data_IF_638548761842
#
_entry.id   IF_638548761842
#
_cell.length_a   1.000
_cell.length_b   1.000
_cell.length_c   1.000
_cell.angle_alpha   90.00
_cell.angle_beta   90.00
_cell.angle_gamma   90.00
#
_symmetry.space_group_name_H-M   'P 1'
#
loop_
_entity.id
_entity.type
_entity.pdbx_description
1 polymer ?
#
# COMPACT_ATOMS: atom_id res chain seq x y z
N UNK A 1 28.04 51.99 -1.14
CA UNK A 1 27.52 50.29 -1.78
C UNK A 1 27.82 48.98 -1.20
N UNK A 2 27.27 48.94 -0.22
CA UNK A 2 27.82 47.67 0.97
C UNK A 2 27.21 46.02 0.20
N UNK A 3 28.48 45.29 -0.17
CA UNK A 3 28.55 44.06 -0.33
C UNK A 3 28.04 43.06 0.70
N UNK A 4 26.81 42.69 0.64
CA UNK A 4 26.29 41.63 1.59
C UNK A 4 27.15 40.35 1.66
N UNK A 5 27.72 40.02 2.35
CA UNK A 5 28.14 38.26 2.24
C UNK A 5 27.60 37.37 2.36
N UNK A 6 27.32 36.38 0.98
CA UNK A 6 26.75 35.08 1.08
C UNK A 6 27.51 33.98 1.63
N UNK A 7 26.27 33.55 2.80
CA UNK A 7 27.25 32.03 3.51
C UNK A 7 27.08 31.31 2.97
N UNK A 8 27.56 30.65 2.21
CA UNK A 8 27.34 28.95 1.33
C UNK A 8 28.00 28.29 2.68
N UNK A 9 26.92 27.34 2.61
CA UNK A 9 26.88 26.24 4.09
C UNK A 9 27.74 25.00 3.40
N UNK A 10 29.28 24.56 4.10
CA UNK A 10 29.40 23.15 3.74
C UNK A 10 29.50 22.51 5.39
N UNK A 11 28.98 21.04 5.08
CA UNK A 11 29.03 20.16 6.57
C UNK A 11 30.54 19.68 6.63
N UNK A 12 30.91 20.15 8.01
CA UNK A 12 32.49 19.18 8.67
C UNK A 12 33.61 20.23 8.57
N UNK A 13 33.42 21.69 8.82
CA UNK A 13 34.95 21.98 9.10
C UNK A 13 34.42 23.31 9.79
N UNK A 14 34.83 23.00 11.14
CA UNK A 14 35.37 24.38 12.39
C UNK A 14 36.69 24.73 12.21
N UNK A 15 36.84 25.95 11.03
CA UNK A 15 38.30 26.72 11.15
C UNK A 15 38.24 27.05 12.45
N UNK A 16 38.95 27.78 13.03
CA UNK A 16 39.12 28.75 13.68
C UNK A 16 40.51 29.54 13.08
N UNK A 17 40.51 30.72 12.47
CA UNK A 17 40.95 31.60 12.39
C UNK A 17 41.81 32.58 13.45
N UNK A 18 42.73 32.80 13.42
CA UNK A 18 43.52 33.95 14.56
C UNK A 18 43.60 35.09 13.42
N UNK A 19 44.12 36.34 14.10
CA UNK A 19 44.23 37.71 13.38
C UNK A 19 45.39 37.52 12.48
N UNK A 20 46.04 36.84 12.42
CA UNK A 20 47.27 36.93 11.17
C UNK A 20 47.01 35.78 9.98
N UNK A 21 46.05 34.55 9.85
CA UNK A 21 45.34 33.57 8.89
C UNK A 21 46.45 32.51 8.03
N UNK A 22 47.05 31.98 9.01
CA UNK A 22 47.55 30.51 8.95
C UNK A 22 46.58 29.38 9.40
N UNK A 23 46.53 28.22 9.31
CA UNK A 23 45.44 27.16 9.18
C UNK A 23 46.30 25.74 9.70
N UNK A 24 45.96 25.85 10.75
CA UNK A 24 47.04 24.52 11.11
C UNK A 24 45.68 23.18 11.33
N UNK A 25 46.17 22.40 10.56
CA UNK A 25 45.45 20.86 10.17
C UNK A 25 45.59 20.00 11.40
N UNK A 26 45.22 20.08 12.37
CA UNK A 26 45.10 18.51 13.40
C UNK A 26 44.38 18.13 13.03
N UNK A 27 44.88 16.60 12.21
CA UNK A 27 44.23 15.66 12.19
C UNK A 27 44.56 14.29 13.23
N UNK A 28 42.98 13.79 13.90
CA UNK A 28 43.21 13.06 15.32
C UNK A 28 42.54 12.14 14.50
N UNK A 29 43.27 10.91 14.96
CA UNK A 29 42.63 9.90 14.28
C UNK A 29 41.48 9.37 14.84
N UNK A 30 41.19 7.48 14.04
CA UNK A 30 40.06 7.45 14.09
C UNK A 30 39.97 6.39 15.48
N UNK A 31 38.02 6.35 16.05
CA UNK A 31 38.33 5.54 17.08
C UNK A 31 37.26 4.85 16.47
N UNK A 32 36.78 3.36 16.62
CA UNK A 32 35.62 2.58 16.49
C UNK A 32 34.05 2.80 16.82
N UNK A 33 33.68 4.35 16.04
CA UNK A 33 32.64 4.51 17.38
C UNK A 33 31.35 3.49 17.14
N UNK A 34 31.22 2.56 17.86
CA UNK A 34 30.16 1.92 18.01
C UNK A 34 28.55 2.31 17.94
N UNK A 35 27.72 2.33 16.81
CA UNK A 35 26.36 2.93 16.68
C UNK A 35 25.60 3.34 17.44
N UNK A 36 25.70 3.53 18.99
CA UNK A 36 24.65 4.31 19.80
C UNK A 36 24.31 5.53 19.27
N UNK A 37 23.58 5.90 19.40
CA UNK A 37 23.26 7.25 18.26
C UNK A 37 22.79 8.44 19.66
N UNK A 38 24.20 9.19 19.63
CA UNK A 38 24.71 10.34 20.13
C UNK A 38 23.24 11.49 20.46
N UNK A 39 22.93 11.20 21.81
CA UNK A 39 21.52 12.01 22.64
C UNK A 39 21.71 13.64 22.07
N UNK A 40 21.29 14.15 20.64
CA UNK A 40 21.78 15.26 20.10
C UNK A 40 20.86 16.06 21.38
N UNK A 41 21.98 16.81 21.77
CA UNK A 41 21.61 18.23 22.24
C UNK A 41 20.32 18.92 21.93
N UNK A 42 19.17 18.93 23.27
CA UNK A 42 17.41 19.62 22.10
C UNK A 42 18.32 21.47 22.31
N UNK A 43 18.05 21.92 20.77
CA UNK A 43 18.11 22.78 20.49
C UNK A 43 17.04 23.70 21.42
N UNK A 44 17.99 24.94 22.13
CA UNK A 44 17.17 26.20 23.18
C UNK A 44 15.89 26.34 22.64
N UNK A 45 15.08 25.96 23.65
CA UNK A 45 13.32 26.61 22.84
C UNK A 45 13.17 27.69 22.64
N UNK A 46 13.08 27.86 21.26
CA UNK A 46 12.92 29.06 20.26
C UNK A 46 11.10 29.76 21.21
N UNK A 47 10.93 30.33 21.97
CA UNK A 47 9.51 30.65 21.66
C UNK A 47 9.05 31.85 21.02
N UNK A 48 8.40 31.40 19.68
CA UNK A 48 8.26 32.52 18.84
C UNK A 48 8.21 31.79 17.27
N UNK A 49 7.03 32.32 16.61
CA UNK A 49 6.91 31.70 15.16
C UNK A 49 8.33 31.49 14.28
N UNK A 50 8.42 30.39 13.85
CA UNK A 50 9.36 29.76 12.86
C UNK A 50 9.94 31.36 11.91
N UNK A 51 10.96 31.55 11.04
CA UNK A 51 11.34 32.22 10.17
C UNK A 51 10.70 31.87 8.85
N UNK A 52 9.63 31.12 8.96
CA UNK A 52 8.27 30.96 7.89
C UNK A 52 6.86 31.11 8.47
N UNK A 53 6.70 32.01 9.33
CA UNK A 53 5.39 31.91 9.81
C UNK A 53 4.77 31.40 10.77
N UNK A 54 5.57 30.12 10.74
CA UNK A 54 4.58 29.07 11.91
C UNK A 54 4.58 28.80 13.08
N UNK A 55 4.20 29.19 14.63
CA UNK A 55 4.15 29.36 15.14
C UNK A 55 5.58 27.75 15.95
N UNK A 56 4.61 26.90 15.64
CA UNK A 56 5.39 25.59 16.13
C UNK A 56 6.13 24.90 14.81
N UNK A 57 7.99 25.58 15.39
CA UNK A 57 8.66 24.92 14.45
C UNK A 57 8.38 23.27 13.64
N UNK A 58 8.25 22.24 14.60
CA UNK A 58 7.43 21.44 14.50
C UNK A 58 6.43 21.25 13.40
N UNK A 59 5.74 21.98 13.15
CA UNK A 59 4.65 21.93 12.22
C UNK A 59 4.93 22.61 10.93
N UNK A 60 6.11 23.45 10.75
CA UNK A 60 6.96 23.71 9.38
C UNK A 60 6.95 22.99 9.05
N UNK A 61 6.74 22.58 7.39
CA UNK A 61 7.00 22.03 6.32
C UNK A 61 8.31 21.71 6.28
N UNK A 62 9.16 23.45 6.19
CA UNK A 62 10.50 23.41 5.81
C UNK A 62 10.91 22.81 6.93
N UNK A 63 11.01 23.46 7.91
CA UNK A 63 11.92 23.53 9.52
C UNK A 63 12.15 21.96 9.83
N UNK A 64 10.67 21.21 9.52
CA UNK A 64 10.59 20.04 10.19
C UNK A 64 11.05 18.58 9.33
N UNK A 65 11.69 18.99 8.00
CA UNK A 65 12.08 17.93 7.08
C UNK A 65 13.23 17.96 7.45
N UNK A 66 14.09 16.91 7.17
CA UNK A 66 15.19 16.15 6.93
C UNK A 66 15.55 16.70 5.62
N UNK A 67 16.65 16.52 4.96
CA UNK A 67 17.57 17.11 3.65
C UNK A 67 17.00 16.06 2.43
N UNK A 68 16.20 15.14 2.74
CA UNK A 68 15.47 13.98 2.03
C UNK A 68 13.98 14.39 1.84
N UNK A 69 13.37 16.00 2.27
CA UNK A 69 12.25 16.29 1.83
C UNK A 69 11.05 15.31 2.73
N UNK A 70 11.62 14.74 3.68
CA UNK A 70 10.92 13.61 4.95
C UNK A 70 10.56 14.61 6.44
N UNK A 71 9.56 14.30 6.85
CA UNK A 71 9.43 14.65 8.41
C UNK A 71 10.81 13.77 9.31
N UNK A 72 11.47 14.45 9.74
CA UNK A 72 12.70 13.86 10.60
C UNK A 72 12.91 12.58 11.30
N UNK A 73 11.69 12.60 11.83
CA UNK A 73 10.99 11.52 12.43
C UNK A 73 10.74 10.11 11.93
N UNK A 74 10.40 10.38 10.47
CA UNK A 74 9.82 9.74 9.71
C UNK A 74 10.69 9.21 8.64
N UNK A 75 12.17 9.82 8.47
CA UNK A 75 13.07 9.65 7.40
C UNK A 75 13.93 8.19 7.59
N UNK A 76 13.85 7.39 6.78
CA UNK A 76 14.47 6.03 6.84
C UNK A 76 15.87 6.13 6.71
N UNK A 77 16.27 7.33 6.03
CA UNK A 77 17.66 7.65 5.80
C UNK A 77 18.41 8.47 7.11
N UNK A 78 17.62 9.12 7.79
CA UNK A 78 17.83 9.74 8.77
C UNK A 78 18.03 9.27 10.19
N UNK A 79 17.62 7.56 10.12
CA UNK A 79 17.40 6.92 11.46
C UNK A 79 16.14 7.28 12.09
N UNK A 80 14.80 7.82 11.41
CA UNK A 80 14.30 8.59 12.18
C UNK A 80 13.82 7.78 13.55
N UNK A 81 13.18 8.23 14.84
CA UNK A 81 12.47 7.90 15.94
C UNK A 81 11.90 7.15 15.68
N UNK A 82 11.00 7.11 14.62
CA UNK A 82 9.56 6.51 14.11
C UNK A 82 9.58 5.52 13.55
N UNK A 83 11.16 4.99 12.76
CA UNK A 83 11.37 4.18 11.70
C UNK A 83 12.19 3.04 12.74
N UNK A 84 11.83 1.44 12.61
CA UNK A 84 12.45 0.36 12.68
C UNK A 84 13.41 0.23 12.01
N UNK A 85 14.27 -1.30 12.43
CA UNK A 85 15.62 -1.87 11.67
C UNK A 85 15.17 -2.37 10.73
N UNK A 86 13.84 -2.72 10.79
CA UNK A 86 13.16 -3.22 9.26
C UNK A 86 12.90 -2.14 8.21
N UNK A 87 13.25 -1.09 8.34
CA UNK A 87 13.03 -0.12 7.46
C UNK A 87 11.23 0.34 7.28
N UNK A 88 10.47 -0.14 8.33
CA UNK A 88 9.02 0.20 8.54
C UNK A 88 8.50 1.07 9.77
N UNK A 89 7.49 1.59 9.75
CA UNK A 89 7.06 2.49 10.69
C UNK A 89 6.90 1.54 12.02
N UNK A 90 7.25 1.89 13.05
CA UNK A 90 7.94 1.30 14.29
C UNK A 90 6.93 0.85 15.25
N UNK A 91 5.61 1.61 15.35
CA UNK A 91 4.11 1.53 15.38
C UNK A 91 2.98 0.09 14.69
N UNK A 92 3.80 -0.45 13.28
CA UNK A 92 3.00 -0.83 12.81
C UNK A 92 3.95 -1.73 11.93
N UNK A 93 5.15 -1.78 12.46
CA UNK A 93 5.80 -3.09 12.06
C UNK A 93 5.57 -4.51 13.02
N UNK A 94 5.14 -5.86 12.18
CA UNK A 94 4.93 -6.56 13.29
C UNK A 94 5.78 -7.39 13.23
N UNK A 95 7.21 -7.27 12.76
CA UNK A 95 8.48 -7.96 13.43
C UNK A 95 9.20 -7.26 14.55
N UNK A 96 9.04 -6.23 15.04
CA UNK A 96 8.83 -5.45 16.32
C UNK A 96 8.05 -5.37 16.89
N UNK A 97 6.82 -5.78 16.89
CA UNK A 97 5.52 -5.91 18.14
C UNK A 97 4.95 -4.70 17.94
N UNK A 98 4.40 -4.25 16.97
CA UNK A 98 4.66 -2.81 17.00
C UNK A 98 3.15 -2.18 17.73
N UNK A 99 3.11 -1.31 18.60
CA UNK A 99 1.68 -1.18 19.14
C UNK A 99 0.44 -1.46 18.39
N UNK A 100 0.61 -1.19 17.02
CA UNK A 100 -0.82 -1.08 16.39
C UNK A 100 -1.26 -2.53 15.90
N UNK A 101 -0.14 -3.53 16.09
CA UNK A 101 -0.24 -4.73 15.91
C UNK A 101 -0.71 -5.99 17.09
N UNK A 102 -1.63 -6.82 16.86
CA UNK A 102 -1.85 -7.58 17.94
C UNK A 102 -1.56 -8.61 17.57
N UNK A 103 -1.40 -9.32 18.89
CA UNK A 103 -0.73 -11.05 18.60
C UNK A 103 -0.60 -11.69 17.64
N UNK A 104 -2.22 -11.57 16.85
CA UNK A 104 -2.69 -12.28 15.61
C UNK A 104 -2.23 -11.89 14.61
N UNK A 105 -1.28 -11.14 14.72
CA UNK A 105 -0.42 -10.40 13.38
C UNK A 105 -1.25 -9.59 12.84
N UNK A 106 -2.30 -9.02 13.27
CA UNK A 106 -3.38 -8.17 12.34
C UNK A 106 -3.13 -6.68 13.15
N UNK A 107 -3.81 -5.11 12.55
CA UNK A 107 -4.17 -4.08 13.07
C UNK A 107 -4.98 -4.67 14.16
N UNK A 108 -4.38 -3.96 15.44
CA UNK A 108 -5.62 -4.22 17.13
C UNK A 108 -6.85 -3.20 16.40
N UNK A 109 -7.10 -2.68 15.94
CA UNK A 109 -8.20 -1.83 15.59
C UNK A 109 -9.12 -2.45 14.46
N UNK A 110 -8.62 -3.38 13.54
CA UNK A 110 -9.18 -4.34 12.90
C UNK A 110 -9.16 -6.19 13.05
N UNK A 111 -8.34 -5.92 14.31
CA UNK A 111 -8.51 -7.38 14.87
C UNK A 111 -9.97 -8.12 15.53
N UNK A 112 -10.56 -8.55 14.56
CA UNK A 112 -12.22 -9.36 15.45
C UNK A 112 -12.06 -9.95 16.53
N UNK A 113 -10.56 -10.57 16.75
CA UNK A 113 -10.30 -11.71 17.87
C UNK A 113 -10.22 -10.80 19.06
N UNK A 114 -9.43 -9.44 18.87
CA UNK A 114 -8.86 -8.42 20.12
C UNK A 114 -10.23 -7.63 20.10
N UNK A 115 -11.37 -7.78 19.49
CA UNK A 115 -12.68 -6.58 20.04
C UNK A 115 -12.29 -5.26 18.89
N UNK A 116 -11.53 -5.24 18.17
CA UNK A 116 -10.59 -4.43 17.44
C UNK A 116 -12.01 -3.06 17.43
N UNK A 117 -11.83 -1.90 17.17
CA UNK A 117 -12.44 -0.69 17.65
C UNK A 117 -13.19 -0.60 16.07
N UNK A 118 -12.65 -0.93 14.87
CA UNK A 118 -13.31 -0.69 13.82
C UNK A 118 -14.07 -1.83 13.70
N UNK A 119 -14.53 -2.89 14.28
CA UNK A 119 -15.03 -4.03 14.02
C UNK A 119 -16.46 -3.57 15.07
N UNK A 120 -17.94 -4.21 14.16
CA UNK A 120 -19.17 -4.27 14.90
C UNK A 120 -19.17 -5.67 15.20
N UNK A 121 -20.29 -5.71 16.47
CA UNK A 121 -20.97 -6.74 16.79
C UNK A 121 -21.51 -7.59 15.65
N UNK A 122 -21.63 -7.08 14.73
CA UNK A 122 -21.89 -8.28 13.29
C UNK A 122 -20.54 -8.87 12.38
N UNK A 123 -19.47 -8.56 13.61
CA UNK A 123 -18.26 -8.77 13.28
C UNK A 123 -17.66 -8.50 11.49
N UNK A 124 -18.12 -7.80 10.89
CA UNK A 124 -18.28 -6.77 9.99
C UNK A 124 -17.33 -5.52 10.20
N UNK A 125 -16.69 -5.39 9.39
CA UNK A 125 -16.03 -3.50 9.54
C UNK A 125 -17.22 -2.74 9.45
N UNK A 126 -17.20 -1.77 10.85
CA UNK A 126 -18.06 -0.98 11.45
C UNK A 126 -18.41 0.40 10.02
N UNK A 127 -17.26 0.61 9.49
CA UNK A 127 -17.31 1.18 8.18
C UNK A 127 -18.44 0.62 7.00
N UNK A 128 -18.33 -0.27 6.71
CA UNK A 128 -19.04 -1.61 5.74
C UNK A 128 -20.15 -2.37 6.16
N UNK A 129 -20.66 -2.06 7.51
CA UNK A 129 -21.85 -2.66 7.93
C UNK A 129 -23.03 -2.24 7.42
N UNK A 130 -23.83 -2.63 6.57
CA UNK A 130 -24.99 -1.99 6.58
C UNK A 130 -26.13 -2.02 7.83
N UNK A 131 -26.04 -2.83 8.69
CA UNK A 131 -26.84 -3.20 10.17
C UNK A 131 -26.58 -2.02 11.34
N UNK A 132 -25.16 -1.33 11.03
CA UNK A 132 -24.94 -0.29 11.73
C UNK A 132 -24.84 1.03 11.30
N UNK A 133 -24.80 1.13 10.12
CA UNK A 133 -25.34 1.92 8.77
C UNK A 133 -24.32 2.51 8.83
N UNK A 134 -23.10 2.16 8.76
CA UNK A 134 -21.51 2.58 8.46
C UNK A 134 -20.95 3.45 7.12
N UNK A 135 -20.69 4.15 8.06
CA UNK A 135 -19.90 5.38 6.55
C UNK A 135 -19.83 5.38 5.42
N UNK A 136 -19.37 3.99 5.09
CA UNK A 136 -18.78 3.62 3.57
C UNK A 136 -20.22 2.79 2.74
N UNK A 137 -21.46 3.17 3.57
CA UNK A 137 -22.53 2.78 2.54
C UNK A 137 -23.58 3.52 2.32
N UNK A 138 -24.18 3.81 1.30
CA UNK A 138 -25.32 4.71 0.99
C UNK A 138 -26.50 4.09 1.00
N UNK A 139 -27.73 5.06 1.18
CA UNK A 139 -28.76 4.80 1.32
C UNK A 139 -29.37 3.63 0.61
N UNK A 140 -28.80 3.43 -0.82
CA UNK A 140 -29.15 2.21 -1.69
C UNK A 140 -28.74 0.80 -1.52
N UNK A 141 -28.01 1.06 0.29
CA UNK A 141 -27.59 -0.12 0.97
C UNK A 141 -26.09 -0.51 -0.04
N UNK A 142 -25.46 -0.22 -0.83
CA UNK A 142 -24.29 -0.42 -1.22
C UNK A 142 -22.98 0.37 -0.94
N UNK A 143 -21.90 -0.20 -1.48
CA UNK A 143 -20.43 1.12 -0.66
C UNK A 143 -20.78 1.64 -1.44
N UNK A 144 -20.61 3.30 -0.78
CA UNK A 144 -20.71 4.55 -1.53
C UNK A 144 -19.78 4.66 -2.84
N UNK A 145 -18.11 4.16 -2.64
CA UNK A 145 -17.20 4.28 -3.70
C UNK A 145 -18.09 3.62 -4.93
N UNK A 146 -18.43 2.67 -5.02
CA UNK A 146 -19.59 1.57 -6.10
C UNK A 146 -20.68 2.20 -6.38
N UNK A 147 -21.43 2.83 -6.12
CA UNK A 147 -23.03 3.32 -6.09
C UNK A 147 -23.12 3.95 -6.94
N UNK A 148 -23.70 3.91 -7.94
CA UNK A 148 -24.04 4.54 -9.36
C UNK A 148 -25.16 6.16 -9.14
N UNK A 149 -25.81 5.09 -8.31
CA UNK A 149 -27.37 5.87 -8.13
C UNK A 149 -26.29 7.61 -7.35
N UNK A 150 -25.17 7.29 -6.20
CA UNK A 150 -24.85 8.40 -5.78
C UNK A 150 -23.57 8.79 -6.17
N UNK A 151 -23.58 8.79 -7.27
CA UNK A 151 -21.77 9.07 -8.13
C UNK A 151 -20.52 8.83 -7.61
N UNK A 152 -20.55 7.27 -7.35
CA UNK A 152 -19.42 7.09 -6.72
C UNK A 152 -18.23 7.14 -6.86
N UNK A 153 -17.50 7.66 -5.95
CA UNK A 153 -15.93 7.73 -6.79
C UNK A 153 -15.14 6.87 -7.44
N UNK A 154 -15.89 5.52 -7.39
CA UNK A 154 -15.24 4.44 -8.34
C UNK A 154 -16.20 4.46 -9.30
N UNK A 155 -16.79 5.03 -9.94
CA UNK A 155 -18.24 4.82 -11.29
C UNK A 155 -17.36 6.54 -11.89
N UNK A 156 -17.22 6.21 -13.03
CA UNK A 156 -16.83 7.28 -14.37
C UNK A 156 -18.47 8.12 -14.92
N UNK A 157 -18.61 8.86 -15.71
CA UNK A 157 -19.87 9.68 -16.04
C UNK A 157 -20.22 8.52 -16.72
N UNK A 158 -19.64 7.93 -17.77
CA UNK A 158 -20.39 6.42 -18.30
C UNK A 158 -20.37 5.31 -17.64
N UNK A 159 -20.92 5.43 -15.97
CA UNK A 159 -21.89 4.72 -15.40
C UNK A 159 -20.77 3.24 -15.10
N UNK A 160 -19.74 3.23 -15.67
CA UNK A 160 -18.94 2.18 -15.77
C UNK A 160 -17.81 2.02 -14.34
N UNK A 161 -16.99 1.35 -13.80
CA UNK A 161 -15.90 1.62 -13.05
C UNK A 161 -14.72 2.28 -13.46
N UNK A 162 -14.21 3.43 -13.22
CA UNK A 162 -13.35 4.00 -13.61
C UNK A 162 -12.11 3.27 -14.15
N UNK A 163 -11.36 2.44 -13.43
CA UNK A 163 -10.21 1.90 -13.87
C UNK A 163 -10.74 0.79 -14.78
N UNK A 164 -11.62 0.02 -15.04
CA UNK A 164 -12.28 -0.49 -16.33
C UNK A 164 -12.73 0.37 -17.69
N UNK A 165 -13.26 1.47 -17.37
CA UNK A 165 -13.78 2.18 -18.19
C UNK A 165 -12.88 2.57 -19.86
N UNK A 166 -13.13 2.14 -21.09
CA UNK A 166 -12.45 2.64 -22.07
C UNK A 166 -11.98 4.26 -22.50
N UNK A 167 -12.98 4.36 -22.16
CA UNK A 167 -13.85 5.87 -22.83
C UNK A 167 -12.43 6.83 -21.90
N UNK A 168 -12.61 6.22 -20.29
CA UNK A 168 -11.93 6.93 -19.71
C UNK A 168 -10.42 6.85 -19.41
N UNK A 169 -9.80 5.68 -20.24
CA UNK A 169 -8.49 5.22 -20.30
C UNK A 169 -7.94 4.47 -18.89
N UNK A 170 -8.74 3.98 -18.56
CA UNK A 170 -8.81 3.16 -17.09
C UNK A 170 -7.52 2.17 -17.38
N UNK A 171 -7.25 2.38 -15.46
CA UNK A 171 -6.05 2.09 -15.27
C UNK A 171 -6.06 0.12 -15.69
N UNK A 172 -6.95 -0.59 -15.88
CA UNK A 172 -6.86 -2.06 -16.03
C UNK A 172 -7.28 -2.07 -17.70
N UNK A 173 -7.22 -1.11 -18.44
CA UNK A 173 -7.74 -1.09 -19.85
C UNK A 173 -6.48 -1.00 -20.47
N UNK A 174 -5.43 -1.77 -21.26
CA UNK A 174 -4.67 -1.38 -22.36
C UNK A 174 -5.01 -0.67 -23.60
N UNK A 175 -3.50 0.13 -24.49
CA UNK A 175 -3.74 0.47 -25.63
C UNK A 175 -4.49 -0.37 -26.84
N UNK A 176 -5.05 -1.46 -26.52
CA UNK A 176 -5.62 -2.22 -27.42
C UNK A 176 -6.72 -2.89 -27.39
N UNK A 177 -7.45 -1.97 -26.39
CA UNK A 177 -9.15 -1.46 -25.90
C UNK A 177 -9.72 -2.74 -24.99
N UNK A 178 -8.42 -3.64 -24.52
CA UNK A 178 -8.67 -4.92 -24.10
C UNK A 178 -8.52 -4.91 -22.32
N UNK A 179 -8.63 -5.52 -21.51
CA UNK A 179 -8.29 -5.77 -20.23
C UNK A 179 -7.41 -5.77 -19.92
N UNK A 180 -6.41 -5.47 -19.46
CA UNK A 180 -4.45 -5.59 -19.39
C UNK A 180 -4.33 -6.89 -18.77
N UNK A 181 -5.01 -7.28 -18.16
CA UNK A 181 -3.92 -8.76 -17.70
C UNK A 181 -4.73 -10.31 -18.46
N UNK A 182 -5.69 -9.26 -19.78
CA UNK A 182 -6.24 -10.78 -20.19
C UNK A 182 -5.62 -10.63 -22.09
N UNK A 183 -5.32 -9.25 -22.65
CA UNK A 183 -4.56 -8.76 -23.39
C UNK A 183 -3.56 -9.38 -23.62
N UNK A 184 -4.04 -10.53 -24.71
CA UNK A 184 -2.69 -11.01 -25.63
C UNK A 184 -1.23 -10.42 -26.11
N UNK A 185 -2.29 -9.48 -26.56
CA UNK A 185 -0.83 -8.77 -27.24
C UNK A 185 -0.19 -7.66 -26.87
N UNK A 186 -0.66 -7.36 -25.13
CA UNK A 186 0.55 -7.22 -23.87
C UNK A 186 1.11 -7.86 -23.12
N UNK A 187 0.65 -9.58 -23.59
CA UNK A 187 1.60 -10.23 -23.03
C UNK A 187 0.71 -11.00 -21.33
N UNK A 188 -0.43 -10.26 -21.16
CA UNK A 188 -1.44 -10.16 -20.22
C UNK A 188 -0.82 -11.45 -18.82
N UNK A 189 -1.27 -11.22 -17.73
CA UNK A 189 -0.93 -12.08 -17.05
C UNK A 189 -1.96 -13.37 -16.48
N UNK A 190 -2.57 -13.50 -17.16
CA UNK A 190 -3.69 -14.47 -17.61
C UNK A 190 -3.20 -15.33 -19.24
N UNK A 191 -2.78 -14.59 -19.82
CA UNK A 191 -2.13 -15.80 -20.95
C UNK A 191 -0.61 -16.02 -20.75
N UNK A 192 -0.04 -16.98 -21.36
CA UNK A 192 0.88 -18.16 -21.22
C UNK A 192 1.70 -17.78 -22.02
N UNK A 193 3.09 -18.18 -21.93
CA UNK A 193 3.73 -18.17 -23.50
C UNK A 193 3.47 -19.01 -24.52
N UNK A 194 2.10 -20.02 -24.53
CA UNK A 194 1.58 -20.75 -25.63
C UNK A 194 0.20 -19.72 -26.30
N UNK A 195 0.84 -18.63 -25.72
CA UNK A 195 -0.85 -17.44 -26.24
C UNK A 195 -2.22 -17.98 -25.79
N UNK A 196 -2.68 -18.98 -24.52
CA UNK A 196 -3.81 -19.62 -24.41
C UNK A 196 -3.90 -19.15 -23.00
N UNK A 197 -5.06 -19.23 -22.52
CA UNK A 197 -4.95 -18.50 -21.52
C UNK A 197 -5.07 -19.51 -20.04
N UNK A 198 -3.73 -19.13 -19.52
CA UNK A 198 -2.91 -19.61 -18.20
C UNK A 198 -3.76 -20.66 -17.55
N UNK A 199 -5.06 -20.40 -17.06
CA UNK A 199 -5.74 -21.15 -16.38
C UNK A 199 -5.86 -22.68 -16.82
N UNK A 200 -6.34 -22.61 -18.46
CA UNK A 200 -6.90 -23.73 -18.85
C UNK A 200 -5.33 -24.35 -20.33
N UNK A 201 -4.72 -23.66 -20.31
CA UNK A 201 -3.57 -24.26 -21.04
C UNK A 201 -2.86 -25.43 -20.44
N UNK A 202 -3.33 -26.47 -20.82
CA UNK A 202 -2.82 -28.00 -20.54
C UNK A 202 -1.17 -27.78 -20.54
N UNK A 203 -0.55 -27.45 -21.22
CA UNK A 203 0.63 -27.42 -20.81
C UNK A 203 1.74 -27.06 -20.13
N UNK A 204 1.19 -25.74 -20.14
CA UNK A 204 1.65 -25.24 -18.04
C UNK A 204 0.44 -25.80 -17.31
N UNK A 205 -0.31 -26.91 -17.38
CA UNK A 205 -0.97 -27.42 -16.31
C UNK A 205 -1.71 -26.47 -15.62
N UNK A 206 -2.45 -25.48 -16.51
CA UNK A 206 -3.29 -24.82 -15.88
C UNK A 206 -4.15 -25.32 -14.95
N UNK A 207 -4.52 -24.23 -13.62
CA UNK A 207 -5.49 -24.60 -12.75
C UNK A 207 -6.77 -25.38 -12.87
N UNK A 208 -7.10 -24.80 -14.27
CA UNK A 208 -9.16 -25.98 -14.94
C UNK A 208 -8.12 -27.11 -15.16
N UNK A 209 -7.43 -27.73 -15.04
CA UNK A 209 -6.91 -28.72 -16.16
C UNK A 209 -6.50 -29.28 -15.04
N UNK A 210 -6.99 -31.02 -15.24
CA UNK A 210 -6.81 -32.24 -14.13
C UNK A 210 -5.75 -33.01 -14.58
N UNK A 211 -5.02 -34.23 -14.03
CA UNK A 211 -3.61 -34.78 -14.00
C UNK A 211 -4.07 -35.59 -15.52
N UNK A 212 -5.55 -35.73 -15.67
CA UNK A 212 -5.79 -36.75 -16.94
C UNK A 212 -6.41 -35.75 -18.30
N UNK A 213 -5.68 -34.59 -17.85
CA UNK A 213 -5.77 -33.39 -19.02
C UNK A 213 -6.77 -33.28 -19.39
N UNK A 214 -8.33 -33.42 -18.71
CA UNK A 214 -9.13 -32.72 -19.25
C UNK A 214 -9.67 -31.43 -18.33
N UNK A 215 -10.42 -30.68 -18.46
CA UNK A 215 -10.80 -29.30 -17.63
C UNK A 215 -11.59 -30.15 -15.93
N UNK A 216 -10.94 -29.47 -15.58
CA UNK A 216 -11.55 -30.10 -13.62
C UNK A 216 -12.88 -30.27 -13.72
N UNK A 217 -13.76 -28.97 -14.19
CA UNK A 217 -15.18 -29.15 -14.01
C UNK A 217 -15.86 -30.04 -14.72
N UNK A 218 -15.10 -30.64 -16.19
CA UNK A 218 -15.92 -31.88 -16.74
C UNK A 218 -15.16 -32.78 -16.42
N UNK A 219 -14.12 -33.23 -15.74
CA UNK A 219 -13.71 -34.72 -15.76
C UNK A 219 -14.57 -35.86 -14.57
N UNK A 220 -14.98 -37.02 -14.97
CA UNK A 220 -15.84 -37.90 -14.10
C UNK A 220 -15.03 -38.33 -13.02
N UNK A 221 -13.62 -38.94 -13.48
CA UNK A 221 -12.92 -39.17 -12.56
C UNK A 221 -12.27 -38.33 -11.67
N UNK A 222 -12.34 -36.93 -11.65
CA UNK A 222 -12.38 -36.22 -10.28
C UNK A 222 -13.31 -35.76 -9.74
N UNK A 223 -14.43 -36.03 -10.30
CA UNK A 223 -15.53 -35.67 -9.01
C UNK A 223 -16.08 -34.29 -9.83
N UNK A 224 -16.06 -33.93 -11.52
CA UNK A 224 -15.89 -32.40 -11.98
C UNK A 224 -17.28 -32.04 -11.41
N UNK A 225 -17.56 -30.66 -10.73
CA UNK A 225 -18.49 -30.00 -10.28
C UNK A 225 -20.17 -30.01 -12.04
N UNK A 226 -19.26 -30.10 -13.19
CA UNK A 226 -20.03 -29.77 -14.20
C UNK A 226 -21.02 -31.09 -14.42
N UNK A 227 -20.85 -32.58 -13.41
CA UNK A 227 -21.79 -33.54 -13.11
C UNK A 227 -22.89 -33.63 -12.15
N UNK A 228 -23.96 -33.71 -12.70
CA UNK A 228 -25.06 -34.35 -11.49
C UNK A 228 -24.68 -35.72 -10.86
N UNK A 229 -25.76 -35.28 -9.40
CA UNK A 229 -25.75 -36.97 -8.94
C UNK A 229 -25.75 -37.99 -9.93
N UNK A 230 -26.87 -37.71 -10.97
CA UNK A 230 -27.36 -38.85 -11.93
C UNK A 230 -26.08 -39.35 -13.02
N UNK A 231 -24.87 -38.82 -12.75
CA UNK A 231 -24.32 -39.09 -13.64
C UNK A 231 -23.99 -38.03 -14.86
N UNK A 232 -24.76 -37.11 -15.06
CA UNK A 232 -24.97 -36.77 -16.73
C UNK A 232 -24.32 -35.38 -16.52
N UNK A 233 -23.74 -34.54 -17.58
CA UNK A 233 -23.57 -33.47 -17.29
C UNK A 233 -25.19 -32.55 -16.70
N UNK A 234 -24.64 -31.52 -15.88
CA UNK A 234 -25.44 -31.01 -15.21
C UNK A 234 -26.41 -30.05 -16.53
N UNK A 235 -25.97 -29.35 -17.39
CA UNK A 235 -26.28 -28.71 -17.98
C UNK A 235 -27.17 -29.26 -19.01
N UNK A 236 -26.84 -30.66 -19.34
CA UNK A 236 -28.03 -31.41 -20.01
C UNK A 236 -28.89 -32.32 -19.27
N UNK A 237 -28.90 -32.87 -18.24
CA UNK A 237 -29.98 -33.68 -17.39
C UNK A 237 -30.80 -32.89 -17.27
N UNK A 238 -32.41 -33.69 -17.87
CA UNK A 238 -33.35 -33.38 -18.12
C UNK A 238 -33.96 -33.61 -16.60
N UNK A 239 -33.56 -34.10 -15.11
CA UNK A 239 -33.77 -34.51 -14.23
C UNK A 239 -33.44 -33.01 -12.89
N UNK A 240 -32.44 -32.64 -13.70
CA UNK A 240 -31.37 -31.64 -12.60
C UNK A 240 -32.51 -30.22 -13.75
N UNK A 241 -32.70 -30.14 -15.14
CA UNK A 241 -33.55 -28.91 -15.20
C UNK A 241 -34.74 -28.90 -15.24
N UNK A 242 -35.37 -29.70 -14.50
CA UNK A 242 -36.96 -29.86 -14.30
C UNK A 242 -36.93 -29.42 -12.94
N UNK A 243 -36.00 -29.68 -11.56
CA UNK A 243 -36.34 -29.24 -10.39
C UNK A 243 -35.41 -27.72 -10.00
N UNK A 244 -35.20 -27.06 -10.73
CA UNK A 244 -34.85 -26.07 -10.74
C UNK A 244 -35.70 -24.32 -10.75
#
# INVERSE_FOLDING_TARGET
MTTKPTSIWRPNVRVTLDEYGEVEDTESGGEELTKKGTKRKRAPYTKGPCEHGVKYRSNCKVCSACPHGRRRSKCKECGGSEICEHGRMRCSCKECGGGSICEHGRRRSRCKECGGSEICEHGRRRSHCKECGGSGICEHGRQRSHCKDCGGSSICEHGRERHRCKECGGSSICEHGSVRYTCKECGGSQICEHGRERSKCKDCGGASICEHGRERRYCKECGGSGFCEHGRRRSRCKDCRRGA
#
